data_IF_098529394368
#
_entry.id   IF_098529394368
#
_cell.length_a   1.000
_cell.length_b   1.000
_cell.length_c   1.000
_cell.angle_alpha   90.00
_cell.angle_beta   90.00
_cell.angle_gamma   90.00
#
_symmetry.space_group_name_H-M   'P 1'
#
loop_
_entity.id
_entity.type
_entity.pdbx_description
1 polymer ?
#
# COMPACT_ATOMS: atom_id res chain seq x y z
N UNK A 1 89.83 -93.26 -66.33
CA UNK A 1 90.62 -94.74 -66.30
C UNK A 1 90.37 -95.55 -67.50
N UNK A 2 91.60 -96.21 -67.65
CA UNK A 2 92.14 -96.71 -68.52
C UNK A 2 91.51 -97.84 -69.07
N UNK A 3 90.41 -98.23 -69.91
CA UNK A 3 89.67 -99.39 -70.40
C UNK A 3 90.63 -100.35 -70.67
N UNK A 4 90.80 -101.92 -69.87
CA UNK A 4 91.91 -102.54 -70.30
C UNK A 4 90.85 -103.28 -71.55
N UNK A 5 91.88 -104.01 -72.15
CA UNK A 5 91.57 -104.26 -73.29
C UNK A 5 90.81 -105.77 -73.36
N UNK A 6 89.63 -106.07 -74.14
CA UNK A 6 88.53 -106.78 -73.80
C UNK A 6 88.73 -108.02 -74.62
N UNK A 7 87.97 -108.95 -74.15
CA UNK A 7 88.42 -110.45 -75.10
C UNK A 7 87.62 -110.12 -76.71
N UNK A 8 86.84 -109.20 -76.91
CA UNK A 8 85.95 -109.09 -78.01
C UNK A 8 86.49 -108.61 -78.86
N UNK A 9 87.52 -107.57 -78.10
CA UNK A 9 88.56 -106.74 -79.17
C UNK A 9 89.69 -107.43 -79.75
N UNK A 10 90.05 -108.46 -78.74
CA UNK A 10 91.40 -109.48 -79.30
C UNK A 10 90.74 -110.32 -79.92
N UNK A 11 89.27 -110.60 -80.38
CA UNK A 11 88.81 -111.86 -81.42
C UNK A 11 87.98 -110.95 -82.31
N UNK A 12 87.67 -109.74 -82.39
CA UNK A 12 87.55 -109.39 -83.82
C UNK A 12 88.42 -109.15 -84.39
N UNK A 13 89.50 -108.50 -83.64
CA UNK A 13 90.74 -107.79 -84.57
C UNK A 13 91.82 -109.46 -84.81
N UNK A 14 91.90 -110.49 -84.35
CA UNK A 14 92.26 -111.60 -84.96
C UNK A 14 91.43 -112.00 -86.00
N UNK A 15 90.26 -112.16 -86.02
CA UNK A 15 89.16 -112.36 -86.88
C UNK A 15 89.35 -110.99 -88.44
N UNK A 16 89.45 -110.19 -88.16
CA UNK A 16 89.69 -109.16 -89.13
C UNK A 16 90.92 -109.93 -89.94
N UNK A 17 92.36 -110.02 -89.05
CA UNK A 17 93.40 -110.31 -89.63
C UNK A 17 93.30 -111.45 -90.31
N UNK A 18 92.88 -112.52 -89.87
CA UNK A 18 92.41 -113.87 -90.74
C UNK A 18 91.63 -113.58 -91.96
N UNK A 19 90.38 -112.88 -92.08
CA UNK A 19 89.97 -112.64 -93.44
C UNK A 19 90.58 -111.80 -94.60
N UNK A 20 91.39 -111.16 -93.89
CA UNK A 20 92.79 -110.20 -93.89
C UNK A 20 94.13 -111.26 -95.16
N UNK A 21 93.48 -112.66 -94.48
CA UNK A 21 94.61 -113.43 -94.81
C UNK A 21 96.17 -113.81 -94.52
N UNK A 22 95.99 -112.70 -93.15
CA UNK A 22 97.26 -113.01 -92.59
C UNK A 22 97.49 -114.12 -90.79
N UNK A 23 98.51 -114.26 -90.45
CA UNK A 23 98.83 -115.28 -89.49
C UNK A 23 98.02 -114.35 -88.16
N UNK A 24 96.91 -114.14 -87.42
CA UNK A 24 96.74 -113.45 -86.12
C UNK A 24 98.18 -113.84 -85.31
N UNK A 25 99.34 -113.17 -84.86
CA UNK A 25 99.96 -113.28 -83.87
C UNK A 25 99.79 -112.55 -82.93
N UNK A 26 100.69 -112.36 -81.40
CA UNK A 26 100.55 -111.82 -80.05
C UNK A 26 100.30 -110.25 -80.90
N UNK A 27 101.42 -109.85 -81.34
CA UNK A 27 102.51 -108.17 -82.35
C UNK A 27 101.40 -107.85 -83.12
N UNK A 28 100.46 -108.89 -84.19
CA UNK A 28 100.18 -108.10 -85.45
C UNK A 28 98.93 -107.81 -84.71
N UNK A 29 97.93 -108.89 -83.79
CA UNK A 29 96.48 -108.51 -83.27
C UNK A 29 96.87 -107.22 -81.97
N UNK A 30 97.71 -106.66 -81.49
CA UNK A 30 98.04 -105.47 -80.77
C UNK A 30 98.51 -104.35 -81.75
N UNK A 31 99.19 -104.54 -82.92
CA UNK A 31 99.07 -103.70 -83.84
C UNK A 31 97.85 -103.63 -84.48
N UNK A 32 97.05 -104.00 -84.30
CA UNK A 32 95.89 -103.78 -84.87
C UNK A 32 94.63 -103.36 -84.31
N UNK A 33 94.79 -103.58 -83.13
CA UNK A 33 93.66 -102.80 -81.77
C UNK A 33 94.79 -101.64 -81.25
N UNK A 34 95.42 -101.35 -81.76
CA UNK A 34 96.49 -100.27 -81.89
C UNK A 34 97.17 -99.85 -79.71
N UNK A 35 96.59 -100.92 -78.92
CA UNK A 35 97.02 -100.61 -77.82
C UNK A 35 97.13 -102.23 -77.04
N UNK A 36 97.23 -102.46 -75.71
CA UNK A 36 97.43 -103.82 -75.20
C UNK A 36 98.73 -104.55 -74.72
N UNK A 37 98.95 -105.09 -73.49
CA UNK A 37 100.48 -105.55 -73.02
C UNK A 37 99.84 -107.21 -73.21
N UNK A 38 101.32 -107.06 -74.53
CA UNK A 38 101.42 -108.96 -74.60
C UNK A 38 100.91 -109.78 -73.71
N UNK A 39 101.23 -110.05 -72.47
CA UNK A 39 100.46 -110.50 -71.26
C UNK A 39 98.76 -110.39 -70.99
N UNK A 40 98.23 -109.16 -71.91
CA UNK A 40 97.04 -109.53 -71.38
C UNK A 40 96.33 -110.03 -72.81
N UNK A 41 97.33 -109.71 -73.88
CA UNK A 41 96.48 -110.72 -75.31
C UNK A 41 96.68 -111.88 -75.61
N UNK A 42 97.85 -112.56 -74.88
CA UNK A 42 98.06 -113.96 -75.32
C UNK A 42 96.69 -114.79 -74.61
N UNK A 43 96.39 -114.61 -73.85
CA UNK A 43 95.24 -115.86 -73.11
C UNK A 43 94.42 -115.66 -73.57
N UNK A 44 93.54 -114.24 -74.75
CA UNK A 44 92.25 -114.30 -75.06
C UNK A 44 92.93 -114.85 -76.46
N UNK A 45 94.09 -114.64 -76.88
CA UNK A 45 93.97 -115.07 -78.57
C UNK A 45 94.23 -116.56 -78.50
N UNK A 46 94.83 -117.24 -77.48
CA UNK A 46 94.62 -118.40 -77.60
C UNK A 46 93.29 -119.35 -76.99
N UNK A 47 92.33 -118.67 -76.24
CA UNK A 47 91.27 -118.76 -76.32
C UNK A 47 90.40 -118.59 -77.58
N UNK A 48 90.61 -117.79 -78.48
CA UNK A 48 90.20 -117.51 -79.70
C UNK A 48 90.72 -118.84 -80.46
N UNK A 49 91.66 -118.83 -80.51
CA UNK A 49 92.65 -120.14 -81.16
C UNK A 49 91.89 -121.26 -81.50
N UNK A 50 91.41 -121.47 -79.85
CA UNK A 50 90.95 -122.78 -79.49
C UNK A 50 89.41 -122.86 -80.15
N UNK A 51 88.90 -121.57 -80.04
CA UNK A 51 87.29 -121.48 -80.40
C UNK A 51 87.47 -121.32 -82.02
N UNK A 52 88.05 -120.98 -82.83
CA UNK A 52 88.46 -120.80 -84.26
C UNK A 52 88.15 -121.98 -84.97
N UNK A 53 88.69 -123.15 -84.48
CA UNK A 53 88.60 -124.69 -84.82
C UNK A 53 87.26 -125.04 -85.06
N UNK A 54 86.17 -124.36 -83.94
CA UNK A 54 84.94 -125.02 -84.34
C UNK A 54 84.23 -123.64 -84.93
N UNK A 55 84.40 -122.27 -84.89
CA UNK A 55 83.66 -121.62 -85.90
C UNK A 55 84.29 -121.52 -87.41
N UNK A 56 85.21 -122.40 -87.61
CA UNK A 56 85.56 -122.73 -89.10
C UNK A 56 84.69 -123.63 -89.46
N UNK A 57 84.76 -124.68 -89.04
CA UNK A 57 83.55 -125.66 -89.29
C UNK A 57 81.99 -125.47 -89.32
N UNK A 58 81.94 -124.10 -88.83
CA UNK A 58 80.58 -123.14 -89.13
C UNK A 58 80.27 -122.82 -90.47
N UNK A 59 79.82 -123.07 -91.70
CA UNK A 59 79.84 -122.13 -92.61
C UNK A 59 79.09 -120.63 -92.15
N UNK A 60 78.32 -120.43 -91.02
CA UNK A 60 77.95 -119.01 -90.78
C UNK A 60 78.24 -118.28 -89.50
N UNK A 61 79.30 -118.62 -89.28
CA UNK A 61 80.03 -117.55 -87.91
C UNK A 61 80.72 -116.59 -88.85
N UNK A 62 81.17 -116.20 -89.73
CA UNK A 62 81.47 -115.12 -90.24
C UNK A 62 80.66 -114.23 -91.60
N UNK A 63 79.32 -114.77 -91.36
CA UNK A 63 78.50 -114.29 -92.57
C UNK A 63 77.61 -113.00 -92.14
N UNK A 64 77.99 -112.03 -92.63
CA UNK A 64 77.13 -110.68 -92.61
C UNK A 64 75.83 -110.90 -92.13
N UNK A 65 75.18 -110.40 -91.66
CA UNK A 65 73.71 -110.25 -91.40
C UNK A 65 72.98 -110.46 -92.31
N UNK A 66 72.36 -111.76 -93.13
CA UNK A 66 71.47 -111.82 -94.13
C UNK A 66 70.96 -110.38 -94.51
N UNK A 67 70.75 -109.95 -95.68
CA UNK A 67 69.93 -108.68 -96.01
C UNK A 67 68.83 -109.01 -96.17
N UNK A 68 68.07 -108.24 -95.70
CA UNK A 68 66.43 -108.28 -95.68
C UNK A 68 66.21 -108.14 -97.03
N UNK A 69 65.24 -109.09 -97.72
CA UNK A 69 64.87 -109.29 -98.93
C UNK A 69 64.39 -107.79 -99.68
N UNK A 70 64.98 -107.32 -100.41
CA UNK A 70 63.95 -105.69 -101.11
C UNK A 70 62.78 -105.16 -100.94
N UNK A 71 62.12 -106.78 -101.22
CA UNK A 71 60.26 -106.69 -100.74
C UNK A 71 59.70 -105.85 -99.53
N UNK A 72 60.44 -106.84 -98.48
CA UNK A 72 59.84 -106.82 -97.12
C UNK A 72 60.77 -105.19 -96.53
N UNK A 73 61.88 -105.16 -97.22
CA UNK A 73 62.34 -103.36 -96.82
C UNK A 73 61.63 -102.40 -97.45
N UNK A 74 60.79 -102.42 -98.66
CA UNK A 74 59.62 -101.70 -99.05
C UNK A 74 58.81 -101.24 -98.63
N UNK A 75 58.52 -102.69 -98.31
CA UNK A 75 57.00 -102.86 -97.34
C UNK A 75 57.25 -102.43 -95.78
N UNK A 76 58.18 -102.54 -95.26
CA UNK A 76 58.84 -101.55 -93.99
C UNK A 76 58.59 -100.31 -94.17
N UNK A 77 59.37 -99.72 -95.21
CA UNK A 77 59.97 -98.19 -95.56
C UNK A 77 58.08 -97.98 -95.89
N UNK A 78 56.96 -98.73 -96.61
CA UNK A 78 55.41 -97.91 -96.91
C UNK A 78 54.95 -98.10 -95.48
N UNK A 79 54.89 -99.38 -94.81
CA UNK A 79 54.06 -98.83 -92.99
C UNK A 79 54.86 -97.84 -92.27
N UNK A 80 56.48 -97.82 -92.34
CA UNK A 80 56.91 -96.02 -91.32
C UNK A 80 55.79 -94.83 -92.21
N UNK A 81 56.42 -94.76 -93.77
CA UNK A 81 55.33 -93.97 -94.22
C UNK A 81 53.76 -93.72 -93.88
N UNK A 82 52.78 -94.33 -93.79
CA UNK A 82 51.88 -94.63 -93.84
C UNK A 82 51.14 -94.10 -91.93
N UNK A 83 52.41 -95.05 -90.91
CA UNK A 83 52.26 -94.94 -89.58
C UNK A 83 52.92 -93.16 -89.32
N UNK A 84 53.46 -92.54 -89.96
CA UNK A 84 54.11 -91.15 -90.06
C UNK A 84 52.94 -90.21 -90.52
N UNK A 85 52.47 -90.64 -91.66
CA UNK A 85 51.21 -89.98 -92.41
C UNK A 85 49.95 -89.65 -91.43
N UNK A 86 49.60 -91.11 -90.74
CA UNK A 86 48.32 -90.84 -89.72
C UNK A 86 49.16 -90.16 -88.05
N UNK A 87 49.87 -91.02 -87.70
CA UNK A 87 50.45 -89.47 -86.87
C UNK A 87 50.14 -88.07 -87.37
N UNK A 88 50.60 -87.40 -87.83
CA UNK A 88 50.98 -86.32 -88.34
C UNK A 88 49.45 -86.09 -88.74
N UNK A 89 48.33 -86.54 -89.08
CA UNK A 89 47.14 -86.71 -89.43
C UNK A 89 46.40 -86.18 -87.83
N UNK A 90 46.49 -87.03 -87.32
CA UNK A 90 45.68 -87.37 -85.62
C UNK A 90 46.61 -85.75 -85.24
N UNK A 91 48.22 -85.68 -84.75
CA UNK A 91 48.62 -84.44 -84.33
C UNK A 91 47.48 -83.29 -84.85
N UNK A 92 47.75 -83.50 -86.38
CA UNK A 92 47.35 -81.75 -86.68
C UNK A 92 45.20 -81.93 -86.11
N UNK A 93 44.73 -82.96 -86.24
CA UNK A 93 43.50 -82.86 -85.60
C UNK A 93 43.50 -82.48 -84.24
N UNK A 94 44.49 -82.95 -83.27
CA UNK A 94 44.65 -82.46 -82.03
C UNK A 94 45.01 -81.49 -81.95
N UNK A 95 45.64 -80.43 -82.54
CA UNK A 95 46.09 -79.13 -82.56
C UNK A 95 44.68 -78.55 -83.04
N UNK A 96 43.91 -78.90 -84.27
CA UNK A 96 42.57 -78.08 -84.25
C UNK A 96 41.90 -77.68 -83.74
N UNK A 97 41.79 -79.03 -82.59
CA UNK A 97 40.75 -79.08 -81.77
C UNK A 97 41.42 -78.53 -80.28
N UNK A 98 42.28 -78.18 -79.97
CA UNK A 98 42.76 -76.91 -78.84
C UNK A 98 42.81 -76.22 -79.12
N UNK A 99 43.07 -75.98 -80.57
CA UNK A 99 43.32 -74.16 -81.39
C UNK A 99 41.36 -73.67 -80.79
N UNK A 100 40.54 -74.75 -81.37
CA UNK A 100 39.14 -74.38 -81.09
C UNK A 100 38.09 -73.92 -79.64
N UNK A 101 39.18 -74.81 -79.01
CA UNK A 101 38.99 -74.93 -77.45
C UNK A 101 39.63 -73.59 -76.91
N UNK A 102 40.80 -73.23 -77.40
CA UNK A 102 41.43 -72.06 -76.90
C UNK A 102 40.65 -71.24 -77.05
N UNK A 103 40.33 -70.96 -78.47
CA UNK A 103 39.39 -69.68 -79.17
C UNK A 103 37.90 -69.87 -78.44
N UNK A 104 37.31 -71.03 -78.30
CA UNK A 104 35.83 -70.95 -77.03
C UNK A 104 36.60 -69.61 -75.78
N UNK A 105 37.74 -70.69 -75.10
CA UNK A 105 37.96 -69.76 -73.86
C UNK A 105 38.12 -68.24 -74.00
N UNK A 106 38.68 -67.88 -74.67
CA UNK A 106 39.40 -66.84 -75.09
C UNK A 106 38.21 -65.67 -75.68
N UNK A 107 37.19 -66.14 -76.30
CA UNK A 107 35.81 -65.62 -76.36
C UNK A 107 34.52 -65.30 -74.89
N UNK A 108 35.07 -66.35 -73.89
CA UNK A 108 34.41 -66.67 -72.94
C UNK A 108 35.32 -65.66 -72.14
N UNK A 109 36.60 -65.36 -71.67
CA UNK A 109 37.05 -64.85 -70.97
C UNK A 109 36.54 -63.68 -71.13
N UNK A 110 36.86 -62.69 -72.67
CA UNK A 110 36.93 -61.49 -73.50
C UNK A 110 34.86 -61.33 -73.20
N UNK A 111 34.28 -61.68 -73.14
CA UNK A 111 32.66 -61.70 -72.45
C UNK A 111 32.46 -61.42 -70.93
N UNK A 112 33.21 -62.00 -70.64
CA UNK A 112 33.30 -61.91 -68.81
C UNK A 112 33.87 -60.90 -68.41
N UNK A 113 35.21 -60.24 -69.10
CA UNK A 113 36.23 -59.02 -68.92
C UNK A 113 34.79 -57.73 -68.76
N UNK A 114 34.22 -58.07 -70.56
CA UNK A 114 33.04 -56.96 -70.52
C UNK A 114 31.98 -56.67 -69.36
N UNK A 115 31.05 -57.95 -69.41
CA UNK A 115 30.61 -58.02 -67.87
C UNK A 115 30.82 -57.20 -67.07
N UNK A 116 32.21 -57.64 -66.42
CA UNK A 116 32.74 -56.90 -65.13
C UNK A 116 33.18 -55.73 -65.36
N UNK A 117 33.55 -54.80 -66.56
CA UNK A 117 33.56 -53.56 -66.84
C UNK A 117 32.40 -52.84 -66.44
N UNK A 118 31.44 -53.58 -66.98
CA UNK A 118 29.42 -53.06 -67.18
C UNK A 118 29.49 -53.17 -65.93
N UNK A 119 29.54 -53.99 -64.96
CA UNK A 119 29.23 -54.08 -63.81
C UNK A 119 30.02 -53.07 -61.99
N UNK A 120 31.25 -52.76 -63.02
CA UNK A 120 32.06 -51.50 -62.21
C UNK A 120 31.54 -50.57 -62.30
N UNK A 121 31.43 -50.11 -63.70
CA UNK A 121 30.87 -48.91 -64.40
C UNK A 121 29.25 -48.37 -63.21
N UNK A 122 28.50 -49.36 -63.19
CA UNK A 122 27.64 -49.04 -62.46
C UNK A 122 27.58 -49.02 -61.32
N UNK A 123 28.34 -49.94 -60.17
CA UNK A 123 28.79 -49.66 -59.55
C UNK A 123 29.62 -48.11 -58.65
N UNK A 124 30.48 -47.76 -59.35
CA UNK A 124 30.97 -46.15 -59.14
C UNK A 124 29.92 -45.19 -59.69
N UNK A 125 28.85 -45.66 -60.80
CA UNK A 125 27.82 -44.12 -60.90
C UNK A 125 27.36 -44.19 -59.39
N UNK A 126 26.32 -45.38 -59.39
CA UNK A 126 25.59 -46.12 -57.60
C UNK A 126 26.49 -45.61 -56.71
N UNK A 127 27.81 -45.34 -56.71
CA UNK A 127 28.32 -44.80 -55.19
C UNK A 127 28.65 -43.26 -55.36
N UNK A 128 28.83 -42.66 -56.84
CA UNK A 128 28.60 -41.16 -56.97
C UNK A 128 27.02 -40.81 -56.62
N UNK A 129 26.14 -41.36 -56.97
CA UNK A 129 24.89 -41.19 -56.61
C UNK A 129 24.60 -41.01 -54.98
N UNK A 130 25.08 -41.95 -54.62
CA UNK A 130 25.15 -41.87 -53.20
C UNK A 130 25.75 -40.84 -52.18
N UNK A 131 27.05 -40.68 -52.92
CA UNK A 131 27.88 -39.18 -52.58
C UNK A 131 26.77 -38.21 -52.26
N UNK A 132 26.57 -37.93 -53.39
CA UNK A 132 25.75 -36.39 -54.12
C UNK A 132 24.27 -36.73 -53.21
N UNK A 133 23.35 -37.69 -52.87
CA UNK A 133 22.18 -37.88 -52.25
C UNK A 133 22.43 -37.79 -50.69
N UNK A 134 23.45 -38.58 -50.42
CA UNK A 134 24.88 -38.29 -48.69
C UNK A 134 24.65 -36.79 -48.72
N UNK A 135 25.45 -36.03 -49.61
CA UNK A 135 25.70 -34.44 -49.34
C UNK A 135 24.22 -33.71 -49.88
N UNK A 136 23.69 -34.01 -50.42
CA UNK A 136 22.10 -33.09 -50.53
C UNK A 136 21.70 -33.36 -49.16
N UNK A 137 21.51 -34.86 -48.44
CA UNK A 137 21.14 -34.39 -47.17
C UNK A 137 21.45 -34.12 -46.00
N UNK A 138 22.78 -34.31 -45.77
CA UNK A 138 23.67 -33.20 -44.88
C UNK A 138 23.82 -32.00 -44.98
N UNK A 139 23.95 -31.46 -45.80
CA UNK A 139 23.08 -29.92 -46.75
C UNK A 139 21.78 -29.40 -46.35
N UNK A 140 20.70 -30.47 -46.15
CA UNK A 140 19.49 -30.30 -45.59
C UNK A 140 19.27 -30.65 -44.11
N UNK A 141 20.23 -31.54 -43.45
CA UNK A 141 20.44 -31.32 -42.17
C UNK A 141 21.12 -30.10 -41.54
N UNK A 142 21.83 -29.52 -42.19
CA UNK A 142 22.68 -28.48 -41.55
C UNK A 142 21.51 -27.48 -41.82
N UNK A 143 20.82 -26.99 -42.76
CA UNK A 143 20.11 -26.16 -43.16
C UNK A 143 19.14 -25.92 -42.01
N UNK A 144 18.01 -27.37 -41.47
CA UNK A 144 17.44 -27.60 -40.63
C UNK A 144 18.09 -27.45 -39.14
N UNK A 145 18.99 -27.55 -38.99
CA UNK A 145 19.43 -27.15 -37.47
C UNK A 145 19.73 -25.96 -36.97
N UNK A 146 20.37 -25.38 -38.35
CA UNK A 146 20.32 -23.70 -38.19
C UNK A 146 19.08 -23.14 -38.10
N UNK A 147 18.08 -23.19 -39.15
CA UNK A 147 16.59 -22.92 -39.02
C UNK A 147 15.99 -23.16 -37.00
N UNK A 148 16.40 -24.29 -36.77
CA UNK A 148 15.96 -24.71 -35.47
C UNK A 148 16.72 -23.87 -34.43
N UNK A 149 17.81 -23.64 -34.66
CA UNK A 149 18.93 -22.93 -33.28
C UNK A 149 18.15 -21.39 -33.66
N UNK A 150 17.67 -20.78 -35.08
CA UNK A 150 17.47 -19.76 -35.26
C UNK A 150 16.33 -19.31 -34.68
N UNK A 151 15.33 -20.31 -34.60
CA UNK A 151 13.57 -20.81 -34.03
C UNK A 151 13.92 -20.42 -32.43
N UNK A 152 14.61 -21.72 -31.59
CA UNK A 152 14.78 -21.30 -30.57
C UNK A 152 15.29 -20.01 -29.73
N UNK A 153 16.40 -19.41 -30.76
CA UNK A 153 16.92 -18.05 -30.10
C UNK A 153 15.68 -16.87 -29.83
N UNK A 154 14.82 -17.08 -31.42
CA UNK A 154 13.43 -16.46 -31.37
C UNK A 154 12.60 -16.62 -30.16
N UNK A 155 12.44 -17.56 -29.97
CA UNK A 155 11.99 -17.76 -28.80
C UNK A 155 12.01 -17.39 -27.41
N UNK A 156 12.72 -17.45 -27.08
CA UNK A 156 13.86 -17.51 -26.02
C UNK A 156 13.87 -15.57 -26.06
N UNK A 157 14.12 -15.07 -26.90
CA UNK A 157 13.96 -13.58 -26.89
C UNK A 157 12.14 -13.23 -26.91
N UNK A 158 11.24 -13.32 -27.27
CA UNK A 158 9.79 -13.74 -27.15
C UNK A 158 9.75 -13.88 -25.70
N UNK A 159 10.22 -15.38 -25.00
CA UNK A 159 9.81 -15.13 -23.18
C UNK A 159 10.43 -14.28 -22.74
N UNK A 160 11.47 -13.47 -23.35
CA UNK A 160 12.46 -12.42 -22.09
C UNK A 160 11.21 -11.04 -22.79
N UNK A 161 10.71 -10.65 -23.80
CA UNK A 161 9.74 -9.86 -23.73
C UNK A 161 8.83 -9.86 -22.84
N UNK A 162 8.34 -11.26 -23.01
CA UNK A 162 6.80 -11.44 -22.40
C UNK A 162 6.96 -11.15 -20.71
N UNK A 163 8.51 -11.91 -20.20
CA UNK A 163 8.25 -11.61 -18.71
C UNK A 163 8.48 -10.13 -18.70
N UNK A 164 9.48 -9.29 -19.55
CA UNK A 164 9.27 -7.78 -19.00
C UNK A 164 7.75 -7.14 -19.34
N UNK A 165 6.88 -7.52 -20.03
CA UNK A 165 5.76 -6.96 -20.28
C UNK A 165 4.76 -7.19 -19.02
N UNK A 166 5.03 -8.49 -18.85
CA UNK A 166 4.26 -8.86 -17.66
C UNK A 166 4.50 -7.80 -16.53
N UNK A 167 6.04 -7.83 -15.98
CA UNK A 167 6.10 -7.24 -15.12
C UNK A 167 6.15 -5.68 -15.73
N UNK A 168 6.16 -5.14 -16.15
CA UNK A 168 5.60 -3.73 -16.84
C UNK A 168 4.17 -3.80 -16.03
N UNK A 169 3.14 -4.90 -16.67
CA UNK A 169 1.94 -4.70 -16.72
C UNK A 169 1.29 -5.27 -15.13
N UNK A 170 2.24 -5.70 -14.42
CA UNK A 170 2.01 -5.90 -12.43
C UNK A 170 2.31 -4.65 -12.13
N UNK A 171 3.35 -3.83 -12.13
CA UNK A 171 3.88 -2.29 -12.09
C UNK A 171 2.80 -1.58 -11.98
N UNK A 172 2.34 -1.55 -13.72
CA UNK A 172 1.08 -0.71 -13.80
C UNK A 172 0.14 -0.84 -12.97
N UNK A 173 -0.18 -2.24 -13.21
CA UNK A 173 -1.73 -2.57 -12.45
C UNK A 173 -1.56 -1.72 -10.64
N UNK A 174 -0.23 -2.25 -10.11
CA UNK A 174 0.74 -1.60 -8.75
C UNK A 174 -0.04 -0.21 -8.37
N UNK A 175 0.51 0.38 -9.21
CA UNK A 175 0.63 1.83 -9.81
C UNK A 175 -0.99 3.00 -9.41
N UNK A 176 -2.11 1.77 -10.50
CA UNK A 176 -2.81 2.39 -10.50
C UNK A 176 -3.92 1.98 -9.37
N UNK A 177 -3.64 0.71 -8.78
CA UNK A 177 -4.41 0.69 -7.13
C UNK A 177 -3.76 1.30 -6.41
N UNK A 178 -2.49 2.11 -6.31
CA UNK A 178 -1.82 3.01 -5.01
C UNK A 178 -2.72 3.94 -5.21
N UNK A 179 -2.85 4.42 -7.06
CA UNK A 179 -3.59 5.91 -7.32
C UNK A 179 -4.80 5.77 -6.65
N UNK A 180 -5.49 4.70 -7.21
CA UNK A 180 -6.86 4.67 -6.77
C UNK A 180 -7.48 4.61 -5.38
N UNK A 181 -6.25 3.80 -4.41
CA UNK A 181 -6.05 4.53 -3.08
C UNK A 181 -6.16 5.43 -2.77
N UNK A 182 -5.31 6.62 -2.85
CA UNK A 182 -4.90 7.30 -2.30
C UNK A 182 -5.96 8.65 -2.62
N UNK A 183 -6.80 8.74 -4.25
CA UNK A 183 -7.88 9.10 -4.65
C UNK A 183 -8.89 9.08 -3.26
N UNK A 184 -9.24 7.66 -3.01
CA UNK A 184 -10.29 7.51 -2.03
C UNK A 184 -9.53 7.55 -0.49
N UNK A 185 -8.80 7.94 0.27
CA UNK A 185 -8.56 8.29 0.96
C UNK A 185 -8.50 9.99 0.89
N UNK A 186 -7.84 10.90 -0.19
CA UNK A 186 -8.42 12.31 -0.32
C UNK A 186 -9.98 12.58 -0.66
N UNK A 187 -11.08 11.46 -0.92
CA UNK A 187 -11.84 12.21 -0.78
C UNK A 187 -12.57 11.65 0.41
N UNK A 188 -12.01 10.84 1.04
CA UNK A 188 -12.92 10.38 2.37
C UNK A 188 -12.34 11.93 3.57
N UNK A 189 -10.76 11.95 3.25
CA UNK A 189 -10.30 13.11 4.03
C UNK A 189 -11.28 14.58 3.83
N UNK A 190 -12.07 14.71 3.06
CA UNK A 190 -12.44 16.11 2.20
C UNK A 190 -14.36 15.44 2.94
N UNK A 191 -14.59 14.79 2.70
CA UNK A 191 -15.84 14.08 3.46
C UNK A 191 -16.05 14.37 4.81
N UNK A 192 -15.06 14.16 5.20
CA UNK A 192 -14.76 14.16 7.26
C UNK A 192 -14.83 15.74 7.12
N UNK A 193 -13.79 16.73 6.73
CA UNK A 193 -13.61 17.97 6.69
C UNK A 193 -14.63 18.67 6.54
N UNK A 194 -15.40 18.10 5.45
CA UNK A 194 -17.14 18.92 4.84
C UNK A 194 -18.31 18.82 6.42
N UNK A 195 -18.09 17.21 6.57
CA UNK A 195 -19.19 16.98 7.62
C UNK A 195 -18.39 17.99 9.21
N UNK A 196 -17.24 17.93 9.37
CA UNK A 196 -16.78 18.53 10.50
C UNK A 196 -17.13 20.09 10.63
N UNK A 197 -17.15 20.43 9.12
CA UNK A 197 -17.55 22.19 9.05
C UNK A 197 -19.13 22.47 9.24
N UNK A 198 -19.92 21.52 8.57
CA UNK A 198 -21.64 21.74 8.80
C UNK A 198 -21.45 20.91 9.96
N UNK A 199 -21.16 20.16 10.91
CA UNK A 199 -21.33 20.20 12.07
C UNK A 199 -21.01 21.44 13.41
N UNK A 200 -20.12 22.15 12.24
CA UNK A 200 -19.64 23.17 13.23
C UNK A 200 -20.59 24.83 13.24
N UNK A 201 -20.97 24.46 11.69
CA UNK A 201 -22.07 25.62 11.24
C UNK A 201 -23.54 25.57 11.79
N UNK A 202 -24.07 24.27 12.19
CA UNK A 202 -24.90 23.94 13.10
C UNK A 202 -24.87 23.86 14.24
N UNK A 203 -23.91 23.59 15.09
CA UNK A 203 -23.84 24.29 16.48
C UNK A 203 -23.69 25.62 16.67
N UNK A 204 -22.80 26.08 15.95
CA UNK A 204 -23.07 27.28 15.94
C UNK A 204 -24.15 28.10 15.93
N UNK A 205 -24.78 27.93 14.90
CA UNK A 205 -26.45 28.57 13.89
C UNK A 205 -27.78 28.07 15.40
N UNK A 206 -27.17 27.22 16.22
CA UNK A 206 -27.92 26.59 17.52
C UNK A 206 -27.88 27.60 18.46
N UNK A 207 -26.29 27.52 18.78
CA UNK A 207 -26.09 28.77 19.94
C UNK A 207 -26.21 30.07 19.69
N UNK A 208 -26.37 31.04 18.25
CA UNK A 208 -26.60 31.67 18.34
C UNK A 208 -28.14 32.17 18.26
N UNK A 209 -28.45 31.40 18.07
CA UNK A 209 -30.35 31.31 17.74
C UNK A 209 -31.05 31.08 19.69
N UNK A 210 -29.88 30.02 20.19
CA UNK A 210 -30.42 30.25 21.73
C UNK A 210 -29.83 31.88 22.51
N UNK A 211 -28.71 32.00 22.05
CA UNK A 211 -28.46 33.45 22.30
C UNK A 211 -29.50 34.67 22.32
N UNK A 212 -29.39 34.59 21.04
CA UNK A 212 -30.66 35.15 20.42
C UNK A 212 -32.28 35.24 21.26
N UNK A 213 -32.98 33.91 21.53
CA UNK A 213 -33.86 33.92 22.63
C UNK A 213 -33.85 34.24 23.98
N UNK A 214 -32.45 34.34 24.49
CA UNK A 214 -32.05 34.51 25.63
C UNK A 214 -32.38 35.96 25.79
N UNK A 215 -31.87 36.86 25.18
CA UNK A 215 -32.11 38.35 25.06
C UNK A 215 -33.04 38.98 24.30
N UNK A 216 -33.92 37.92 23.79
CA UNK A 216 -35.00 38.41 23.48
C UNK A 216 -36.14 38.25 24.74
N UNK A 217 -35.84 37.43 25.42
CA UNK A 217 -36.25 36.72 26.55
C UNK A 217 -35.77 38.01 27.86
N UNK A 218 -34.47 38.52 28.32
CA UNK A 218 -33.72 39.69 28.56
C UNK A 218 -34.97 40.71 28.42
N UNK A 219 -34.89 41.43 27.41
CA UNK A 219 -35.50 42.61 26.77
C UNK A 219 -37.22 42.53 27.31
N UNK A 220 -37.60 41.39 26.84
CA UNK A 220 -39.06 41.17 27.98
C UNK A 220 -39.18 41.10 28.79
N UNK A 221 -38.62 40.74 29.61
CA UNK A 221 -38.54 40.83 31.31
C UNK A 221 -37.78 41.96 31.39
N UNK A 222 -37.04 42.53 30.86
CA UNK A 222 -36.81 44.23 31.07
C UNK A 222 -37.95 45.29 30.77
N UNK A 223 -38.38 45.16 29.61
CA UNK A 223 -40.02 46.07 29.46
C UNK A 223 -40.98 45.60 30.73
N UNK A 224 -41.37 44.54 31.00
CA UNK A 224 -42.11 44.21 32.06
C UNK A 224 -41.92 44.75 33.47
N UNK A 225 -40.13 44.82 33.57
CA UNK A 225 -39.95 45.67 35.16
C UNK A 225 -39.86 46.58 34.72
N UNK A 226 -39.95 47.64 33.72
CA UNK A 226 -40.36 48.73 33.15
C UNK A 226 -41.96 49.54 33.48
N UNK A 227 -42.34 48.58 32.99
CA UNK A 227 -43.81 48.71 32.42
C UNK A 227 -44.40 48.66 34.00
N UNK A 228 -43.71 47.35 34.78
CA UNK A 228 -44.21 47.80 36.78
C UNK A 228 -43.76 48.80 37.54
N UNK A 229 -42.34 49.23 37.07
CA UNK A 229 -41.92 50.35 37.89
C UNK A 229 -42.52 51.82 37.14
N UNK A 230 -42.61 51.61 36.49
CA UNK A 230 -44.02 52.90 35.53
C UNK A 230 -45.19 52.66 36.59
N UNK A 231 -45.80 51.75 36.15
CA UNK A 231 -47.47 51.50 37.11
C UNK A 231 -47.10 52.16 38.64
N UNK A 232 -46.33 51.54 39.50
CA UNK A 232 -45.46 51.28 40.52
C UNK A 232 -45.00 53.18 41.12
N UNK A 233 -44.55 53.99 39.96
CA UNK A 233 -44.74 55.32 40.12
C UNK A 233 -45.53 55.99 39.82
N UNK A 234 -46.34 56.01 38.98
CA UNK A 234 -47.59 56.33 38.88
C UNK A 234 -49.02 55.86 39.76
N UNK A 235 -48.45 54.69 40.66
CA UNK A 235 -49.49 54.70 42.28
C UNK A 235 -48.64 55.14 43.49
N UNK A 236 -47.54 55.29 43.12
CA UNK A 236 -46.89 56.46 44.13
C UNK A 236 -47.51 57.85 43.97
N UNK A 237 -47.09 58.14 42.81
CA UNK A 237 -47.74 59.56 42.67
C UNK A 237 -48.90 59.86 42.71
N UNK A 238 -49.77 58.89 42.16
CA UNK A 238 -51.25 58.77 43.25
C UNK A 238 -51.08 58.96 44.47
N UNK A 239 -51.12 57.98 44.87
CA UNK A 239 -50.86 57.99 46.91
C UNK A 239 -50.21 59.70 46.96
N UNK A 240 -49.38 60.46 46.56
CA UNK A 240 -48.49 61.38 46.94
C UNK A 240 -49.38 62.84 46.73
N UNK A 241 -50.25 62.63 45.56
CA UNK A 241 -51.57 63.60 45.07
C UNK A 241 -52.60 63.38 46.17
N UNK A 242 -53.03 62.19 46.66
CA UNK A 242 -54.06 61.90 47.66
C UNK A 242 -53.60 62.34 49.08
N UNK A 243 -52.54 62.08 49.46
CA UNK A 243 -52.12 62.41 50.79
C UNK A 243 -51.80 63.97 50.86
N UNK A 244 -51.02 64.76 49.65
CA UNK A 244 -51.49 66.30 49.58
C UNK A 244 -52.49 66.93 49.64
N UNK A 245 -53.71 66.24 48.76
CA UNK A 245 -54.81 66.51 48.77
C UNK A 245 -55.74 66.59 50.55
N UNK A 246 -55.25 65.39 51.30
CA UNK A 246 -55.71 65.56 52.70
C UNK A 246 -55.32 66.32 53.57
N UNK A 247 -53.52 66.65 53.12
CA UNK A 247 -52.70 67.59 53.94
C UNK A 247 -53.50 69.05 53.63
N UNK A 248 -53.86 69.53 52.72
CA UNK A 248 -54.10 70.40 52.44
C UNK A 248 -55.69 70.76 52.42
N UNK A 249 -56.64 69.68 53.10
CA UNK A 249 -58.19 69.47 53.35
C UNK A 249 -57.79 69.30 55.03
N UNK A 250 -56.90 68.76 55.84
CA UNK A 250 -56.46 68.95 56.97
C UNK A 250 -56.20 70.39 57.46
N UNK A 251 -55.27 71.06 56.40
CA UNK A 251 -54.86 72.67 57.38
C UNK A 251 -55.73 73.44 56.74
N UNK A 252 -56.82 72.97 55.61
CA UNK A 252 -58.14 73.98 55.73
C UNK A 252 -59.17 73.89 56.65
N UNK A 253 -58.61 72.81 57.09
CA UNK A 253 -59.79 72.48 58.41
C UNK A 253 -58.78 72.87 59.86
N UNK A 254 -58.04 72.90 59.85
CA UNK A 254 -56.96 73.91 60.58
C UNK A 254 -57.32 75.51 60.65
N UNK A 255 -57.03 75.54 59.41
CA UNK A 255 -57.10 77.14 59.25
C UNK A 255 -58.43 77.63 59.60
N UNK A 256 -59.83 77.13 59.57
CA UNK A 256 -60.93 77.22 60.21
C UNK A 256 -61.44 77.05 61.25
N UNK A 257 -60.65 76.17 61.80
CA UNK A 257 -60.57 75.52 63.18
C UNK A 257 -60.31 76.98 64.00
N UNK A 258 -58.73 77.39 63.89
CA UNK A 258 -57.78 78.90 64.20
C UNK A 258 -58.76 79.95 64.48
N UNK A 259 -59.39 79.87 62.89
CA UNK A 259 -60.55 81.25 62.69
C UNK A 259 -61.83 81.21 63.02
N UNK A 260 -61.66 79.82 63.74
CA UNK A 260 -63.10 80.01 64.84
C UNK A 260 -63.05 80.34 66.31
N UNK A 261 -61.39 79.72 66.84
CA UNK A 261 -60.83 80.25 67.78
C UNK A 261 -61.04 81.46 68.06
N UNK A 262 -60.21 82.41 66.79
CA UNK A 262 -60.08 83.79 66.99
C UNK A 262 -60.97 84.69 66.71
N UNK A 263 -62.42 83.90 66.47
CA UNK A 263 -63.22 84.89 66.19
C UNK A 263 -64.30 84.51 67.40
N UNK A 264 -64.07 83.61 68.38
CA UNK A 264 -64.26 83.00 70.30
C UNK A 264 -63.25 84.44 71.10
N UNK A 265 -62.26 84.10 70.46
CA UNK A 265 -60.97 84.95 71.23
C UNK A 265 -61.59 86.43 71.14
N UNK A 266 -62.10 86.72 69.93
CA UNK A 266 -62.55 87.91 69.76
C UNK A 266 -63.62 88.45 70.22
N UNK A 267 -65.11 87.66 70.14
CA UNK A 267 -66.38 87.47 71.20
C UNK A 267 -65.93 88.10 72.91
N UNK A 268 -64.71 86.90 73.52
CA UNK A 268 -64.22 86.81 74.60
C UNK A 268 -64.06 88.37 75.28
N UNK A 269 -63.23 88.78 74.03
CA UNK A 269 -62.60 89.95 73.99
C UNK A 269 -63.22 91.31 74.39
N UNK A 270 -64.87 90.91 73.37
CA UNK A 270 -65.23 92.27 73.50
C UNK A 270 -66.03 92.05 74.46
N UNK A 271 -66.69 90.89 75.09
CA UNK A 271 -67.45 90.23 76.51
C UNK A 271 -66.73 91.45 77.38
N UNK A 272 -65.19 91.12 77.83
CA UNK A 272 -64.17 91.59 79.06
C UNK A 272 -64.33 93.06 78.36
N UNK A 273 -64.56 93.73 77.57
CA UNK A 273 -64.97 95.34 77.57
C UNK A 273 -65.92 95.24 77.85
N UNK A 274 -66.89 94.89 77.37
CA UNK A 274 -68.34 95.15 77.54
C UNK A 274 -68.55 95.39 79.39
N UNK A 275 -68.22 94.32 79.83
CA UNK A 275 -67.80 94.19 81.42
C UNK A 275 -67.03 94.86 82.33
N UNK A 276 -65.90 95.60 81.34
CA UNK A 276 -65.13 96.68 81.78
C UNK A 276 -65.70 98.01 82.04
N UNK A 277 -66.37 98.13 80.52
CA UNK A 277 -67.11 99.58 80.36
C UNK A 277 -68.46 99.35 81.40
N UNK A 278 -68.82 98.43 81.81
CA UNK A 278 -70.21 97.82 82.98
C UNK A 278 -69.96 98.11 84.67
N UNK A 279 -68.47 97.92 84.37
CA UNK A 279 -67.71 98.09 85.82
C UNK A 279 -67.75 99.41 86.20
N UNK A 280 -66.75 100.31 85.13
CA UNK A 280 -66.57 101.62 85.34
C UNK A 280 -67.45 102.71 85.18
N UNK A 281 -68.79 102.19 84.78
CA UNK A 281 -69.72 103.32 84.62
C UNK A 281 -70.75 102.66 86.09
N UNK A 282 -70.61 101.45 86.66
CA UNK A 282 -70.98 101.42 88.25
C UNK A 282 -69.66 102.12 89.19
N UNK A 283 -68.45 102.47 89.00
CA UNK A 283 -67.87 103.04 89.75
C UNK A 283 -68.26 104.37 89.39
N UNK A 284 -68.42 105.27 88.30
CA UNK A 284 -68.62 106.82 88.03
C UNK A 284 -70.40 107.05 88.85
N UNK A 285 -71.39 105.90 88.72
CA UNK A 285 -72.48 106.21 89.57
C UNK A 285 -72.19 105.80 91.05
N UNK A 286 -71.37 105.33 91.67
CA UNK A 286 -70.93 105.05 93.15
C UNK A 286 -70.32 106.32 93.49
N UNK A 287 -69.24 107.15 92.85
CA UNK A 287 -69.06 108.60 93.20
C UNK A 287 -70.00 109.54 93.28
N UNK A 288 -70.44 109.50 92.03
CA UNK A 288 -71.91 110.39 92.23
C UNK A 288 -72.94 110.09 93.72
N UNK A 289 -72.69 109.06 93.99
CA UNK A 289 -73.71 108.89 95.01
C UNK A 289 -73.12 109.06 96.34
N UNK A 290 -71.46 108.93 96.45
CA UNK A 290 -70.53 109.44 97.33
C UNK A 290 -71.03 111.20 97.54
N UNK A 291 -70.52 111.43 96.18
CA UNK A 291 -71.13 113.66 96.23
C UNK A 291 -72.70 113.58 96.92
N UNK A 292 -73.43 113.11 96.53
CA UNK A 292 -74.65 113.11 96.89
C UNK A 292 -74.87 112.80 98.22
N UNK A 293 -74.13 112.27 98.70
CA UNK A 293 -73.79 111.67 100.47
C UNK A 293 -73.52 112.92 101.28
N UNK A 294 -72.50 113.05 100.97
CA UNK A 294 -71.53 113.96 101.40
C UNK A 294 -72.32 115.26 101.45
N UNK A 295 -72.79 116.00 100.25
CA UNK A 295 -73.76 116.83 100.65
C UNK A 295 -74.86 117.10 101.29
N UNK A 296 -75.33 115.31 101.96
CA UNK A 296 -76.92 115.92 102.72
C UNK A 296 -75.94 115.82 104.14
N UNK A 297 -74.82 115.24 104.46
CA UNK A 297 -74.36 115.51 105.74
C UNK A 297 -73.78 116.91 105.97
N UNK A 298 -72.96 117.40 105.05
CA UNK A 298 -73.37 119.04 105.67
C UNK A 298 -74.14 119.38 105.90
N UNK A 299 -75.44 119.36 104.73
CA UNK A 299 -76.50 119.63 105.46
C UNK A 299 -77.59 119.33 106.50
N UNK A 300 -76.82 118.14 107.06
CA UNK A 300 -77.29 117.77 108.81
C UNK A 300 -76.37 118.29 109.31
N UNK A 301 -75.15 118.87 109.09
CA UNK A 301 -74.33 119.13 110.52
C UNK A 301 -74.63 120.93 110.67
N UNK A 302 -74.78 121.43 109.46
CA UNK A 302 -75.65 122.68 109.55
C UNK A 302 -76.80 123.19 110.31
N UNK A 303 -78.20 122.03 110.32
CA UNK A 303 -79.02 121.75 111.05
C UNK A 303 -79.11 121.35 112.62
N UNK A 304 -77.66 120.81 112.95
CA UNK A 304 -77.06 120.23 114.25
C UNK A 304 -77.51 121.69 114.78
N UNK A 305 -76.50 122.37 114.06
CA UNK A 305 -75.32 123.50 114.37
C UNK A 305 -77.25 124.72 115.11
N UNK A 306 -77.53 124.65 114.20
CA UNK A 306 -78.74 125.84 114.48
C UNK A 306 -80.18 125.54 115.32
N UNK A 307 -79.77 124.20 115.81
CA UNK A 307 -80.56 123.16 117.21
C UNK A 307 -79.92 123.31 117.89
N UNK A 308 -78.91 123.53 118.04
CA UNK A 308 -77.87 123.89 118.96
C UNK A 308 -77.98 125.24 120.17
N UNK A 309 -77.90 126.28 118.77
CA UNK A 309 -78.11 127.08 118.95
C UNK A 309 -79.63 128.03 119.42
N UNK A 310 -80.59 127.37 119.26
CA UNK A 310 -81.89 127.16 119.62
C UNK A 310 -82.34 126.71 121.19
N UNK A 311 -80.92 125.73 121.73
CA UNK A 311 -81.20 125.35 122.90
C UNK A 311 -80.68 126.20 123.69
N UNK A 312 -79.66 126.81 123.43
CA UNK A 312 -78.70 127.82 124.39
C UNK A 312 -79.87 128.97 124.86
N UNK A 313 -80.34 129.89 123.83
CA UNK A 313 -81.73 130.67 123.64
C UNK A 313 -82.64 129.91 124.90
N UNK A 314 -83.34 128.83 124.85
CA UNK A 314 -84.05 128.26 125.96
C UNK A 314 -83.93 128.26 127.22
N UNK A 315 -82.33 127.76 127.65
CA UNK A 315 -81.97 127.79 128.88
C UNK A 315 -82.17 128.85 129.54
N UNK A 316 -81.78 129.80 128.85
CA UNK A 316 -81.38 131.42 129.64
C UNK A 316 -83.11 131.84 130.34
N UNK A 317 -83.95 131.36 129.61
CA UNK A 317 -85.79 131.84 129.79
C UNK A 317 -85.68 131.45 130.78
N UNK A 318 -85.53 129.44 130.97
CA UNK A 318 -85.58 128.93 132.45
C UNK A 318 -84.88 129.52 133.57
N UNK A 319 -83.71 130.38 133.72
CA UNK A 319 -82.70 130.53 134.61
C UNK A 319 -83.51 132.28 135.14
N UNK A 320 -84.61 133.21 134.41
CA UNK A 320 -85.53 133.60 134.57
C UNK A 320 -86.39 133.85 135.53
N UNK A 321 -87.22 132.49 135.30
CA UNK A 321 -88.52 132.18 135.61
C UNK A 321 -88.51 131.84 137.27
N UNK A 322 -87.50 130.69 137.25
CA UNK A 322 -87.33 130.10 138.49
C UNK A 322 -87.14 131.12 139.62
N UNK A 323 -85.72 132.02 139.54
CA UNK A 323 -85.82 133.72 140.23
C UNK A 323 -87.14 134.32 140.79
N UNK A 324 -88.33 134.15 139.90
CA UNK A 324 -89.56 135.01 140.08
C UNK A 324 -90.51 133.92 141.12
N UNK A 325 -90.57 132.69 141.27
CA UNK A 325 -91.42 131.82 142.10
C UNK A 325 -91.08 131.80 143.27
N UNK A 326 -89.87 131.64 143.72
CA UNK A 326 -89.23 131.72 144.90
C UNK A 326 -89.42 132.76 145.95
N UNK A 327 -89.46 134.03 144.92
CA UNK A 327 -89.61 135.20 145.75
C UNK A 327 -90.88 134.90 146.72
N UNK A 328 -92.09 134.47 146.56
CA UNK A 328 -93.64 134.63 146.57
C UNK A 328 -94.34 133.73 147.32
N UNK A 329 -93.40 132.68 148.13
CA UNK A 329 -94.09 132.00 148.93
C UNK A 329 -93.33 131.90 150.76
N UNK A 330 -92.82 132.86 150.87
CA UNK A 330 -93.09 133.91 152.03
C UNK A 330 -94.13 134.41 153.46
N UNK A 331 -94.80 134.29 152.84
CA UNK A 331 -95.82 134.73 153.72
C UNK A 331 -96.98 134.09 154.07
N UNK A 332 -97.13 133.40 155.49
CA UNK A 332 -98.30 132.73 156.14
C UNK A 332 -98.71 131.36 155.19
N UNK A 333 -98.42 130.33 156.36
CA UNK A 333 -99.09 130.20 158.26
C UNK A 333 -97.68 130.05 158.97
N UNK A 334 -97.63 129.99 160.14
CA UNK A 334 -96.09 129.69 161.12
C UNK A 334 -97.40 129.26 162.26
N UNK A 335 -96.89 127.69 162.65
CA UNK A 335 -96.60 127.35 164.07
C UNK A 335 -97.08 125.78 164.39
N UNK A 336 -96.32 124.93 164.87
CA UNK A 336 -95.33 125.40 166.01
C UNK A 336 -94.68 124.12 166.57
N UNK A 337 -93.11 123.67 166.17
CA UNK A 337 -92.65 122.79 167.37
C UNK A 337 -91.45 122.44 167.13
N UNK A 338 -90.30 122.12 167.96
CA UNK A 338 -88.66 122.65 168.03
C UNK A 338 -88.08 121.25 168.30
N UNK A 339 -86.80 121.81 168.53
CA UNK A 339 -85.68 122.67 167.77
C UNK A 339 -84.54 121.79 167.56
N UNK A 340 -83.15 122.47 167.21
CA UNK A 340 -81.79 122.32 167.53
C UNK A 340 -80.90 121.40 166.30
N UNK A 341 -79.22 121.54 166.19
CA UNK A 341 -78.56 123.02 165.89
C UNK A 341 -77.38 122.43 164.83
N UNK A 342 -76.60 123.47 164.62
CA UNK A 342 -74.83 123.26 164.40
C UNK A 342 -74.88 123.39 162.79
N UNK A 343 -74.42 124.44 162.22
CA UNK A 343 -73.24 125.42 162.54
C UNK A 343 -72.10 123.89 161.29
N UNK A 344 -70.69 124.29 160.92
CA UNK A 344 -70.80 125.52 160.03
C UNK A 344 -69.60 124.73 159.02
#
# INVERSE_FOLDING_TARGET
MATGITETDVWTAADALLLEGARPTIERVRQKIGRGSPNTVSPYLETWFRSLGARIKDPGAFAAPAAVPDPVALAAAHFWEAALSEARAQQEQAYRGRWEELAREGEQLASDAEQLQLREAQLAHREQDLQETLRVATSQLAAAEDRLQAAEQQLRQRDEQLKRIQLQLEDARHATQAALAEGDRIRAQHAQALDALETRHTAHERRWLNELDSERGAIKRLQARLDEAQAASQQQAAQARKALEQEQDQRRQAEREAQALRAEAQALQVRQQAEQAAADTARAAARDREGALASRLEAAEQRSSDSLAQLKAKDEQLGELTRHLMAQVQRQDAGLAPPEPAQP
#
